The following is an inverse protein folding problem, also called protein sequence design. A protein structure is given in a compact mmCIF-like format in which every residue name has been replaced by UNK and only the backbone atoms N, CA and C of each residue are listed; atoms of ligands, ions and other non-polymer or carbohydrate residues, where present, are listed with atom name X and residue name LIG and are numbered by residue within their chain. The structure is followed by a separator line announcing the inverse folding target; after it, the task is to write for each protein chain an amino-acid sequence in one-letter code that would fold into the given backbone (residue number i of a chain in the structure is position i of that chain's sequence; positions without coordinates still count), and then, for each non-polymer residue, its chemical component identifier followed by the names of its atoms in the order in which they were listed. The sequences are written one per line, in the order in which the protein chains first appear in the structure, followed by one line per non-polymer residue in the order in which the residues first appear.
data_IF_932021626946
#
_entry.id   IF_932021626946
#
_cell.length_a   1.000
_cell.length_b   1.000
_cell.length_c   1.000
_cell.angle_alpha   90.00
_cell.angle_beta   90.00
_cell.angle_gamma   90.00
#
_symmetry.space_group_name_H-M   'P 1'
#
loop_
_entity.id
_entity.type
_entity.pdbx_description
1 polymer ?
#
# COMPACT_ATOMS: atom_id res chain seq x y z
N UNK A 1 -8.27 -2.78 -9.24
CA UNK A 1 -7.97 -1.90 -8.09
C UNK A 1 -7.68 -0.38 -8.12
N UNK A 2 -8.48 0.33 -6.76
CA UNK A 2 -8.07 1.51 -6.62
C UNK A 2 -7.65 1.97 -5.44
N UNK A 3 -6.36 2.71 -5.00
CA UNK A 3 -5.72 3.03 -3.97
C UNK A 3 -6.64 4.78 -3.70
N UNK A 4 -7.28 4.68 -2.98
CA UNK A 4 -8.21 5.53 -2.41
C UNK A 4 -8.48 6.38 -0.90
N UNK A 5 -9.26 7.32 -0.75
CA UNK A 5 -9.69 7.70 0.64
C UNK A 5 -11.46 6.95 0.81
N UNK A 6 -11.47 7.39 2.00
CA UNK A 6 -12.95 6.76 2.66
C UNK A 6 -14.07 8.23 1.49
N UNK A 7 -13.59 9.00 1.94
CA UNK A 7 -14.11 10.13 0.89
C UNK A 7 -14.49 10.00 -0.44
N UNK A 8 -13.56 9.60 -1.05
CA UNK A 8 -14.67 8.89 -2.34
C UNK A 8 -14.73 7.85 -2.34
N UNK A 9 -15.38 6.73 -1.91
CA UNK A 9 -16.21 5.74 -1.53
C UNK A 9 -17.66 5.98 -1.36
N UNK A 10 -18.77 5.17 -2.49
CA UNK A 10 -20.40 5.67 -1.94
C UNK A 10 -20.71 4.88 -0.96
N UNK A 11 -20.84 5.51 0.22
CA UNK A 11 -21.30 4.35 1.47
C UNK A 11 -22.61 4.29 1.41
N UNK A 12 -23.44 3.29 1.13
CA UNK A 12 -25.11 3.18 1.83
C UNK A 12 -25.26 3.93 2.79
N UNK A 13 -26.57 4.54 2.73
CA UNK A 13 -26.98 4.72 3.85
C UNK A 13 -27.57 3.22 5.06
N UNK A 14 -27.45 3.56 6.47
CA UNK A 14 -27.54 2.22 7.17
C UNK A 14 -27.16 2.37 8.18
N UNK A 15 -27.34 0.87 9.04
CA UNK A 15 -26.58 1.44 10.44
C UNK A 15 -25.22 1.38 10.62
N UNK A 16 -24.57 1.68 11.04
CA UNK A 16 -23.18 1.89 11.06
C UNK A 16 -22.76 1.14 12.91
N UNK A 17 -21.79 -0.22 12.31
CA UNK A 17 -21.07 -0.85 13.58
C UNK A 17 -20.04 -0.88 13.96
N UNK A 18 -19.29 -0.91 14.92
CA UNK A 18 -18.10 -0.53 15.10
C UNK A 18 -17.64 -1.66 16.16
N UNK A 19 -15.96 -2.44 15.40
CA UNK A 19 -16.01 -3.90 15.74
C UNK A 19 -14.49 -3.32 16.52
N UNK A 20 -14.32 -3.84 17.04
CA UNK A 20 -13.18 -3.68 17.58
C UNK A 20 -12.34 -4.42 19.26
N UNK A 21 -11.49 -5.50 18.28
CA UNK A 21 -10.59 -6.59 18.95
C UNK A 21 -10.15 -6.17 20.73
N UNK A 22 -10.20 -6.82 21.28
CA UNK A 22 -10.32 -6.99 22.77
C UNK A 22 -9.61 -8.66 23.17
N UNK A 23 -8.23 -8.13 24.34
CA UNK A 23 -7.80 -9.25 24.71
C UNK A 23 -7.87 -9.18 26.15
N UNK A 24 -8.05 -10.14 27.18
CA UNK A 24 -7.67 -10.09 28.41
C UNK A 24 -6.06 -8.97 28.80
N UNK A 25 -6.01 -8.77 29.96
CA UNK A 25 -4.68 -8.22 29.97
C UNK A 25 -3.77 -9.18 30.43
N UNK A 26 -4.38 -10.62 31.14
CA UNK A 26 -3.85 -11.66 31.22
C UNK A 26 -3.41 -12.06 30.51
N UNK A 27 -4.20 -12.33 29.07
CA UNK A 27 -3.56 -13.31 27.94
C UNK A 27 -2.50 -12.74 27.43
N UNK A 28 -2.27 -11.61 27.58
CA UNK A 28 -0.70 -11.22 26.88
C UNK A 28 0.92 -11.54 27.15
N UNK A 29 1.35 -12.27 26.17
CA UNK A 29 2.58 -12.90 27.19
C UNK A 29 4.06 -11.95 26.04
N UNK A 30 5.42 -11.93 27.26
CA UNK A 30 6.58 -11.39 26.39
C UNK A 30 7.05 -12.09 25.71
N UNK A 31 7.27 -11.30 24.21
CA UNK A 31 7.67 -11.89 23.47
C UNK A 31 9.08 -11.26 22.61
N UNK A 32 10.19 -12.26 23.02
CA UNK A 32 11.91 -11.82 22.80
C UNK A 32 11.54 -11.41 21.29
N UNK A 33 11.49 -11.73 20.11
CA UNK A 33 11.84 -11.00 18.73
C UNK A 33 11.44 -9.70 19.24
N UNK A 34 12.77 -9.16 18.66
CA UNK A 34 13.02 -7.86 18.11
C UNK A 34 12.10 -7.48 17.41
N UNK A 35 11.86 -6.02 17.36
CA UNK A 35 11.36 -4.80 16.32
C UNK A 35 12.12 -5.27 14.87
N UNK A 36 11.28 -4.58 13.86
CA UNK A 36 12.67 -4.39 12.88
C UNK A 36 12.44 -3.17 12.86
N UNK A 37 13.78 -2.73 12.40
CA UNK A 37 14.15 -1.27 12.42
C UNK A 37 13.17 -0.22 12.06
N UNK A 38 12.39 -0.33 10.14
CA UNK A 38 10.98 -0.01 9.88
C UNK A 38 9.94 0.31 11.36
N UNK A 39 9.59 -1.03 12.01
CA UNK A 39 8.96 -0.66 12.87
C UNK A 39 8.89 0.04 14.12
N UNK A 40 10.76 -0.13 14.34
CA UNK A 40 11.17 0.93 15.40
C UNK A 40 10.92 2.15 14.83
N UNK A 41 11.46 2.85 13.69
CA UNK A 41 10.83 4.29 13.16
C UNK A 41 9.80 4.39 13.33
N UNK A 42 8.72 3.91 12.65
CA UNK A 42 7.49 4.35 12.55
C UNK A 42 6.60 4.29 14.24
N UNK A 43 7.22 3.74 14.38
CA UNK A 43 6.94 3.95 16.14
C UNK A 43 7.66 5.23 16.39
N UNK A 44 8.74 6.23 16.30
CA UNK A 44 9.13 7.41 16.35
C UNK A 44 8.57 8.37 16.07
N UNK A 45 7.79 8.25 14.64
CA UNK A 45 7.50 9.11 13.36
C UNK A 45 6.18 8.88 12.95
N UNK A 46 5.50 7.70 13.38
CA UNK A 46 3.98 7.81 12.76
C UNK A 46 3.02 8.61 14.12
N UNK A 47 1.88 9.21 13.15
CA UNK A 47 0.97 10.12 13.74
C UNK A 47 -0.35 9.37 14.20
N UNK A 48 -1.25 9.19 15.42
CA UNK A 48 -2.34 8.79 15.59
C UNK A 48 -3.30 9.57 14.64
N UNK A 49 -3.70 8.56 14.10
CA UNK A 49 -5.06 8.36 13.41
C UNK A 49 -4.37 8.27 11.65
N UNK A 50 -3.46 8.06 11.79
CA UNK A 50 -2.89 7.78 10.69
C UNK A 50 -3.28 5.95 10.27
N UNK A 51 -4.38 6.06 9.25
CA UNK A 51 -4.39 4.12 9.04
C UNK A 51 -4.21 4.08 7.62
N UNK A 52 -3.96 2.84 7.13
CA UNK A 52 -4.51 2.10 5.81
C UNK A 52 -5.35 0.88 5.67
N UNK A 53 -6.29 0.42 4.87
CA UNK A 53 -7.47 -0.27 5.32
C UNK A 53 -7.80 -0.45 3.88
N UNK A 54 -9.16 -1.37 3.95
CA UNK A 54 -9.87 -1.61 2.52
C UNK A 54 -11.43 -1.84 2.92
N UNK A 55 -12.39 -1.37 1.98
CA UNK A 55 -13.54 -1.29 1.71
C UNK A 55 -14.06 -2.37 1.02
N UNK A 56 -15.44 -3.63 1.53
CA UNK A 56 -15.97 -3.98 0.16
C UNK A 56 -17.85 -3.83 0.71
N UNK A 57 -18.07 -4.29 -0.43
CA UNK A 57 -19.44 -4.28 0.02
C UNK A 57 -19.80 -6.02 -0.23
N UNK A 58 -20.71 -6.89 0.62
CA UNK A 58 -21.15 -7.92 0.75
C UNK A 58 -23.02 -8.17 0.89
N UNK A 59 -23.17 -8.95 -0.05
CA UNK A 59 -24.48 -9.11 -0.09
C UNK A 59 -25.35 -10.29 0.87
N UNK A 60 -26.11 -9.84 1.06
CA UNK A 60 -27.54 -10.45 2.35
C UNK A 60 -27.16 -9.61 3.12
N UNK A 61 -28.13 -10.43 4.13
CA UNK A 61 -28.14 -10.07 5.79
C UNK A 61 -27.05 -9.75 6.23
N UNK A 62 -26.61 -9.06 6.82
CA UNK A 62 -25.59 -9.01 8.05
C UNK A 62 -25.68 -9.97 9.34
N UNK A 63 -24.87 -11.34 9.52
CA UNK A 63 -25.28 -12.09 10.31
C UNK A 63 -24.05 -11.74 11.25
N UNK A 64 -24.18 -10.85 12.64
CA UNK A 64 -23.06 -10.37 13.49
C UNK A 64 -22.36 -11.92 14.29
N UNK A 65 -23.01 -12.97 14.19
CA UNK A 65 -22.13 -13.93 15.07
C UNK A 65 -21.10 -14.79 13.75
N UNK A 66 -21.63 -14.13 13.01
CA UNK A 66 -20.27 -15.43 11.42
C UNK A 66 -19.29 -14.03 11.63
N UNK A 67 -20.11 -12.71 11.44
CA UNK A 67 -18.86 -11.87 11.46
C UNK A 67 -17.73 -11.46 12.40
N UNK A 68 -18.40 -12.04 13.64
CA UNK A 68 -17.55 -11.99 15.01
C UNK A 68 -16.24 -13.04 15.02
N UNK A 69 -16.72 -14.42 14.44
CA UNK A 69 -16.21 -15.53 14.48
C UNK A 69 -15.03 -15.41 12.76
N UNK A 70 -15.16 -14.41 12.02
CA UNK A 70 -14.58 -14.45 10.94
C UNK A 70 -13.79 -13.36 11.07
N UNK A 71 -13.72 -12.48 11.61
CA UNK A 71 -12.92 -11.29 12.27
C UNK A 71 -12.04 -11.72 12.80
N UNK A 72 -12.61 -12.29 14.04
CA UNK A 72 -11.49 -13.15 14.90
C UNK A 72 -11.01 -14.02 14.49
N UNK A 73 -11.36 -15.10 13.49
CA UNK A 73 -9.81 -15.65 13.06
C UNK A 73 -9.31 -15.62 12.00
N UNK A 74 -9.59 -14.55 11.53
CA UNK A 74 -8.33 -13.21 10.66
C UNK A 74 -7.42 -13.08 11.82
N UNK A 75 -7.93 -12.13 12.15
CA UNK A 75 -6.46 -11.84 13.39
C UNK A 75 -6.19 -13.17 14.10
N UNK A 76 -6.96 -13.83 14.28
CA UNK A 76 -6.10 -15.01 14.87
C UNK A 76 -5.20 -15.55 13.87
N UNK A 77 -5.29 -15.54 12.00
CA UNK A 77 -4.43 -16.38 11.68
C UNK A 77 -3.33 -15.79 11.11
N UNK A 78 -3.51 -14.04 11.66
CA UNK A 78 -2.21 -13.34 11.32
C UNK A 78 -1.60 -12.92 12.48
N UNK A 79 0.06 -13.26 12.56
CA UNK A 79 0.75 -12.90 14.22
C UNK A 79 0.80 -11.53 14.71
N UNK A 80 0.98 -11.07 12.94
CA UNK A 80 1.11 -9.36 13.35
C UNK A 80 -0.07 -8.33 13.86
N UNK A 81 -1.06 -8.81 13.55
CA UNK A 81 -2.67 -8.21 14.32
C UNK A 81 -3.23 -8.56 15.64
N UNK A 82 -2.08 -9.61 15.88
CA UNK A 82 -2.27 -10.22 17.99
C UNK A 82 -0.81 -9.32 18.62
N UNK A 83 0.08 -8.20 17.93
CA UNK A 83 1.07 -8.26 18.46
C UNK A 83 0.56 -7.01 19.46
N UNK A 84 1.56 -6.35 20.27
CA UNK A 84 1.65 -5.23 20.90
C UNK A 84 3.15 -4.89 21.10
N UNK A 85 3.26 -3.17 21.40
CA UNK A 85 4.48 -3.29 21.71
C UNK A 85 4.43 -2.32 23.09
N UNK A 86 5.15 -2.49 24.02
CA UNK A 86 5.10 -1.65 25.25
C UNK A 86 6.88 -1.18 25.27
N UNK A 87 6.36 0.25 25.83
CA UNK A 87 7.30 1.03 26.38
C UNK A 87 8.10 0.29 28.13
N UNK A 88 9.30 0.07 28.14
CA UNK A 88 9.81 -0.40 29.27
C UNK A 88 11.23 0.53 29.88
N UNK A 89 11.73 0.59 30.93
CA UNK A 89 12.97 1.16 31.10
C UNK A 89 13.94 0.47 30.47
N UNK A 90 14.05 -0.67 29.83
CA UNK A 90 14.95 -1.71 29.28
C UNK A 90 14.59 -1.58 27.38
N UNK A 91 13.71 -0.51 26.90
CA UNK A 91 13.30 -0.13 25.65
C UNK A 91 12.37 -0.75 25.59
N UNK A 92 11.72 -1.18 24.27
CA UNK A 92 10.84 -1.53 23.38
C UNK A 92 10.52 -3.17 23.87
N UNK A 93 9.20 -3.67 23.93
CA UNK A 93 9.52 -4.93 24.62
C UNK A 93 8.20 -5.58 23.60
N UNK A 94 8.18 -6.54 22.71
CA UNK A 94 6.80 -7.23 22.31
C UNK A 94 6.01 -8.09 23.01
N UNK A 95 5.11 -7.97 22.97
CA UNK A 95 4.03 -9.12 23.66
C UNK A 95 2.99 -9.52 22.62
N UNK A 96 2.34 -10.75 22.96
CA UNK A 96 1.78 -11.19 21.87
C UNK A 96 0.57 -11.50 22.38
N UNK A 97 -0.81 -12.28 21.99
CA UNK A 97 -1.67 -12.81 22.79
C UNK A 97 -2.26 -13.94 21.84
N UNK A 98 -2.62 -15.24 22.67
CA UNK A 98 -3.03 -16.26 21.55
C UNK A 98 -4.45 -15.84 20.65
N UNK A 99 -4.38 -16.42 19.58
CA UNK A 99 -5.33 -16.73 18.95
C UNK A 99 -6.69 -16.91 19.53
N UNK A 100 -7.04 -17.69 20.59
CA UNK A 100 -8.46 -18.24 21.03
C UNK A 100 -8.52 -17.03 22.05
N UNK A 101 -7.70 -16.27 22.91
CA UNK A 101 -7.83 -14.93 23.82
C UNK A 101 -8.44 -13.57 23.25
N UNK A 102 -8.26 -13.51 21.52
CA UNK A 102 -8.96 -12.44 20.85
C UNK A 102 -10.54 -12.49 20.52
N UNK A 103 -11.01 -11.99 21.50
CA UNK A 103 -12.31 -11.36 21.54
C UNK A 103 -12.91 -9.99 20.52
N UNK A 104 -14.11 -9.76 20.57
CA UNK A 104 -14.07 -8.88 19.21
C UNK A 104 -15.61 -7.88 20.41
N UNK A 105 -15.13 -6.49 20.73
CA UNK A 105 -16.57 -6.24 21.32
C UNK A 105 -17.01 -5.06 20.13
N UNK A 106 -18.54 -5.05 20.18
CA UNK A 106 -19.04 -4.76 19.20
C UNK A 106 -20.08 -3.79 20.02
N UNK A 107 -20.38 -2.28 18.49
CA UNK A 107 -20.76 -0.91 19.46
C UNK A 107 -21.94 -0.65 18.13
N UNK A 108 -22.94 -1.07 18.32
CA UNK A 108 -23.97 0.19 17.35
C UNK A 108 -23.49 2.11 17.50
N UNK A 109 -23.08 2.48 16.44
CA UNK A 109 -22.79 4.12 16.38
C UNK A 109 -23.45 4.96 16.43
N UNK A 110 -24.96 3.81 15.07
CA UNK A 110 -26.37 4.74 14.87
C UNK A 110 -26.67 4.44 13.34
N UNK A 111 -27.82 4.84 12.77
CA UNK A 111 -28.25 4.85 11.53
C UNK A 111 -27.59 6.27 10.89
N UNK A 112 -27.27 6.28 10.03
CA UNK A 112 -26.70 7.41 9.19
C UNK A 112 -27.21 7.43 7.92
N UNK A 113 -27.44 8.41 6.51
CA UNK A 113 -27.10 8.65 5.38
C UNK A 113 -25.47 8.21 4.98
N UNK A 114 -25.70 8.39 3.81
CA UNK A 114 -24.12 7.80 3.12
C UNK A 114 -23.04 9.16 3.54
N UNK A 115 -23.41 10.14 3.53
CA UNK A 115 -22.52 11.09 4.01
C UNK A 115 -21.74 10.64 5.14
N UNK A 116 -22.66 11.26 5.86
CA UNK A 116 -22.70 11.02 7.82
C UNK A 116 -21.79 9.64 7.96
N UNK A 117 -22.41 8.15 7.35
CA UNK A 117 -21.71 7.14 7.70
C UNK A 117 -20.40 7.38 7.42
N UNK A 118 -19.75 8.13 6.14
CA UNK A 118 -18.87 8.30 6.02
C UNK A 118 -17.86 9.15 7.01
N UNK A 119 -18.22 9.66 7.56
CA UNK A 119 -17.77 10.76 8.44
C UNK A 119 -17.67 9.89 9.91
N UNK A 120 -18.82 9.14 10.30
CA UNK A 120 -18.55 8.20 11.48
C UNK A 120 -17.65 7.17 11.05
N UNK A 121 -17.75 6.52 10.06
CA UNK A 121 -16.68 5.78 10.01
C UNK A 121 -15.01 6.32 9.93
N UNK A 122 -14.70 7.44 9.40
CA UNK A 122 -13.33 7.83 9.85
C UNK A 122 -13.09 8.53 10.85
N UNK A 123 -13.68 9.33 11.35
CA UNK A 123 -13.53 9.13 13.04
C UNK A 123 -13.54 8.38 13.66
N UNK A 124 -14.26 7.26 13.37
CA UNK A 124 -13.97 5.82 14.33
C UNK A 124 -12.23 5.25 13.77
N UNK A 125 -12.06 5.34 12.50
CA UNK A 125 -11.04 4.83 12.53
C UNK A 125 -9.65 5.42 12.75
N UNK A 126 -10.21 7.26 12.63
CA UNK A 126 -8.55 7.89 13.09
C UNK A 126 -8.55 8.00 14.79
N UNK A 127 -9.68 8.01 15.65
CA UNK A 127 -9.56 7.50 17.06
C UNK A 127 -9.26 6.61 17.53
N UNK A 128 -8.91 5.27 16.70
CA UNK A 128 -9.22 3.97 17.61
C UNK A 128 -7.75 3.11 16.79
N UNK A 129 -7.22 3.39 15.71
CA UNK A 129 -6.29 3.15 15.19
C UNK A 129 -4.88 4.31 16.14
N UNK A 130 -3.61 3.57 16.96
CA UNK A 130 -3.07 4.18 17.21
C UNK A 130 -1.24 3.49 17.05
N UNK A 131 -0.29 3.64 16.18
CA UNK A 131 1.08 3.48 16.61
C UNK A 131 1.50 2.42 17.81
N UNK A 132 1.11 3.03 18.26
CA UNK A 132 1.32 2.96 20.51
C UNK A 132 0.60 1.67 21.12
N UNK A 133 -0.45 1.56 20.75
CA UNK A 133 -1.94 0.95 21.05
C UNK A 133 -2.37 0.23 20.58
N UNK A 134 -2.36 -1.47 21.06
CA UNK A 134 -3.60 -2.22 20.55
C UNK A 134 -4.74 -1.89 21.13
N UNK A 135 -5.44 -2.25 19.79
CA UNK A 135 -5.65 -2.88 18.76
C UNK A 135 -4.83 -2.20 17.46
N UNK A 136 -4.50 -2.94 16.66
CA UNK A 136 -3.56 -1.94 15.76
C UNK A 136 -4.18 -2.05 14.02
N UNK A 137 -6.01 -3.15 14.58
CA UNK A 137 -6.70 -2.84 13.22
C UNK A 137 -8.03 -2.99 14.26
N UNK A 138 -9.15 -2.47 13.82
CA UNK A 138 -10.26 -1.47 14.10
C UNK A 138 -11.35 -2.00 12.45
N UNK A 139 -12.47 -2.84 12.81
CA UNK A 139 -13.13 -2.88 11.74
C UNK A 139 -14.80 -1.78 11.60
N UNK A 140 -15.67 -1.89 10.79
CA UNK A 140 -16.17 -1.11 10.94
C UNK A 140 -17.64 -1.81 9.47
N UNK A 141 -18.89 -1.96 10.02
CA UNK A 141 -19.77 -1.93 9.32
C UNK A 141 -21.35 -1.17 8.84
N UNK A 142 -21.57 -1.20 7.13
CA UNK A 142 -22.61 -0.05 7.57
C UNK A 142 -23.78 -1.21 6.47
N UNK A 143 -25.00 -1.66 7.75
CA UNK A 143 -25.93 -2.62 7.47
C UNK A 143 -27.20 -2.21 6.59
N UNK A 144 -27.89 -2.07 5.69
CA UNK A 144 -28.74 -1.81 5.12
C UNK A 144 -30.14 -3.42 4.18
N UNK A 145 -30.56 -2.74 3.46
CA UNK A 145 -31.92 -4.07 3.25
C UNK A 145 -31.32 -4.99 2.11
N UNK A 146 -30.15 -4.79 1.79
CA UNK A 146 -29.62 -5.05 0.31
C UNK A 146 -28.75 -5.95 1.06
N UNK A 147 -28.10 -5.88 1.63
CA UNK A 147 -26.47 -6.49 2.17
C UNK A 147 -26.02 -5.52 3.40
N UNK A 148 -24.53 -5.26 3.50
CA UNK A 148 -23.46 -4.87 4.10
C UNK A 148 -22.19 -4.43 3.93
N UNK A 149 -21.27 -3.22 3.92
CA UNK A 149 -20.62 -2.42 3.02
C UNK A 149 -19.37 -2.55 4.54
N UNK A 150 -18.42 -3.63 4.04
CA UNK A 150 -17.44 -3.70 5.74
C UNK A 150 -16.32 -3.17 5.48
N UNK A 151 -15.73 -2.39 6.18
CA UNK A 151 -14.69 -1.78 5.97
C UNK A 151 -13.30 -1.95 7.54
N UNK A 152 -11.98 -2.04 7.17
CA UNK A 152 -10.83 -1.94 7.79
C UNK A 152 -10.19 -0.55 7.76
N UNK A 153 -9.64 -0.98 9.05
CA UNK A 153 -8.11 0.23 9.43
C UNK A 153 -7.30 -0.30 10.03
N UNK A 154 -6.46 -0.33 9.72
CA UNK A 154 -5.09 -0.92 10.48
C UNK A 154 -3.80 0.12 10.31
N UNK A 155 -2.83 -0.16 11.07
CA UNK A 155 -1.84 0.92 11.45
C UNK A 155 -0.57 0.27 10.42
N UNK A 156 0.29 0.99 10.01
CA UNK A 156 0.66 0.66 9.06
C UNK A 156 2.07 -0.36 9.50
N UNK A 157 2.61 -0.25 10.44
CA UNK A 157 3.07 -0.91 11.20
C UNK A 157 3.07 -2.64 11.31
N UNK A 158 1.67 -2.97 10.95
CA UNK A 158 1.15 -3.99 11.08
C UNK A 158 1.04 -4.56 9.49
N UNK A 159 0.92 -3.97 8.75
CA UNK A 159 0.10 -4.01 7.26
C UNK A 159 1.15 -3.35 6.35
N UNK A 160 0.98 -3.78 4.97
CA UNK A 160 1.11 -3.06 3.72
C UNK A 160 -0.06 -2.94 2.62
N UNK A 161 0.26 -2.69 1.35
CA UNK A 161 -0.47 -2.16 0.38
C UNK A 161 -0.90 -4.16 0.08
N UNK A 162 -0.05 -4.63 -0.11
CA UNK A 162 -0.15 -5.94 -0.75
C UNK A 162 -1.39 -7.10 0.46
N UNK A 163 -1.34 -6.42 1.68
CA UNK A 163 -2.04 -7.11 3.07
C UNK A 163 -3.04 -6.87 2.77
N UNK A 164 -3.41 -5.32 2.49
CA UNK A 164 -5.22 -5.18 2.35
C UNK A 164 -5.41 -5.49 0.82
N UNK A 165 -4.67 -6.09 0.13
CA UNK A 165 -5.57 -6.89 -1.11
C UNK A 165 -5.79 -8.39 -0.52
N UNK A 166 -5.09 -9.25 0.04
CA UNK A 166 -5.49 -10.85 0.82
C UNK A 166 -6.85 -10.33 1.58
N UNK A 167 -6.95 -9.57 2.00
CA UNK A 167 -7.93 -9.43 2.94
C UNK A 167 -9.12 -9.29 1.89
N UNK A 168 -9.70 -9.42 1.40
CA UNK A 168 -10.83 -9.82 0.68
C UNK A 168 -11.11 -10.83 0.55
N UNK A 169 -10.32 -11.97 0.33
CA UNK A 169 -10.83 -13.10 -0.38
C UNK A 169 -11.19 -13.96 1.30
N UNK A 170 -10.16 -13.60 1.93
CA UNK A 170 -10.06 -14.19 3.29
C UNK A 170 -10.99 -13.66 4.03
N UNK A 171 -11.66 -12.93 3.89
CA UNK A 171 -12.53 -12.65 5.20
C UNK A 171 -14.00 -12.85 4.20
N UNK A 172 -14.15 -12.71 3.38
CA UNK A 172 -15.60 -13.37 2.56
C UNK A 172 -15.33 -14.65 3.07
N UNK A 173 -14.32 -15.75 2.70
CA UNK A 173 -14.27 -17.16 3.20
C UNK A 173 -14.51 -17.07 4.35
N UNK A 174 -13.46 -16.52 5.43
CA UNK A 174 -14.11 -16.84 7.02
C UNK A 174 -15.80 -16.31 6.87
N UNK A 175 -16.57 -15.34 6.50
CA UNK A 175 -17.15 -15.45 6.78
C UNK A 175 -18.51 -16.34 5.91
N UNK A 176 -18.47 -16.93 5.15
CA UNK A 176 -18.79 -17.89 4.13
C UNK A 176 -18.75 -18.79 5.19
N UNK A 177 -18.10 -19.61 5.57
CA UNK A 177 -17.57 -20.58 6.15
C UNK A 177 -18.62 -20.55 7.99
N UNK A 178 -18.19 -19.32 8.40
CA UNK A 178 -18.93 -19.02 9.50
C UNK A 178 -20.41 -19.27 9.56
N UNK A 179 -20.73 -18.99 8.26
CA UNK A 179 -22.59 -18.77 8.12
C UNK A 179 -23.32 -20.36 7.79
N UNK A 180 -22.17 -20.88 7.32
CA UNK A 180 -22.10 -22.77 7.24
C UNK A 180 -21.89 -23.30 8.67
N UNK A 181 -21.55 -22.59 9.58
CA UNK A 181 -21.67 -23.26 10.74
C UNK A 181 -20.22 -23.50 11.24
N UNK A 182 -19.37 -23.71 10.76
CA UNK A 182 -17.94 -24.08 10.98
C UNK A 182 -17.38 -23.10 12.42
N UNK A 183 -17.31 -24.42 13.37
CA UNK A 183 -16.58 -23.51 14.92
C UNK A 183 -15.36 -22.77 14.44
N UNK A 184 -15.32 -22.07 15.24
CA UNK A 184 -13.55 -20.89 15.69
C UNK A 184 -12.41 -21.68 15.44
N UNK A 185 -12.37 -22.88 15.78
CA UNK A 185 -11.27 -23.71 15.86
C UNK A 185 -11.05 -24.82 14.09
N UNK A 186 -11.86 -24.49 13.32
CA UNK A 186 -11.54 -25.07 12.22
C UNK A 186 -11.54 -23.32 11.19
N UNK A 187 -11.95 -22.19 11.22
CA UNK A 187 -11.81 -21.26 10.95
C UNK A 187 -10.34 -20.79 11.14
N UNK A 188 -9.96 -20.66 12.26
CA UNK A 188 -8.18 -20.28 12.41
C UNK A 188 -7.16 -20.88 12.20
N UNK A 189 -7.58 -22.12 11.40
CA UNK A 189 -6.46 -23.19 10.60
C UNK A 189 -5.88 -22.62 9.29
N UNK A 190 -4.94 -21.92 9.38
CA UNK A 190 -4.17 -22.17 8.52
C UNK A 190 -2.87 -21.25 8.62
N UNK A 191 -1.85 -21.98 8.85
CA UNK A 191 -0.67 -21.63 8.83
C UNK A 191 -0.13 -20.60 7.60
N UNK A 192 0.26 -19.44 8.08
CA UNK A 192 0.64 -18.42 6.93
C UNK A 192 2.15 -17.97 7.40
N UNK A 193 3.30 -17.45 6.90
CA UNK A 193 4.67 -17.14 7.66
C UNK A 193 4.38 -15.96 8.48
N UNK A 194 5.24 -16.49 9.76
CA UNK A 194 5.27 -15.09 10.71
C UNK A 194 5.88 -13.93 10.39
N UNK A 195 4.97 -12.73 10.30
CA UNK A 195 5.04 -11.20 10.15
C UNK A 195 6.67 -11.11 11.24
N UNK A 196 6.44 -11.69 12.54
CA UNK A 196 7.08 -11.06 13.27
C UNK A 196 8.66 -11.45 13.19
N UNK A 197 9.07 -13.01 12.77
CA UNK A 197 9.82 -13.74 12.40
C UNK A 197 10.56 -13.40 11.35
N UNK A 198 9.94 -12.84 10.43
CA UNK A 198 10.70 -11.92 9.48
C UNK A 198 11.39 -10.47 10.06
N UNK A 199 10.40 -9.79 10.41
CA UNK A 199 11.31 -8.62 11.16
C UNK A 199 11.91 -9.15 11.53
N UNK A 200 12.39 -9.91 12.38
CA UNK A 200 13.10 -10.28 13.80
C UNK A 200 14.65 -10.68 12.59
N UNK A 201 14.45 -11.66 11.89
CA UNK A 201 15.44 -11.57 10.52
C UNK A 201 15.98 -10.51 9.87
N UNK A 202 14.50 -9.71 9.45
CA UNK A 202 15.45 -8.07 9.07
C UNK A 202 15.98 -7.44 9.96
N UNK A 203 15.96 -7.04 11.40
CA UNK A 203 16.63 -6.74 12.83
C UNK A 203 17.98 -7.51 12.68
N UNK A 204 18.25 -8.57 12.10
CA UNK A 204 19.65 -9.31 11.87
C UNK A 204 20.49 -8.40 11.30
N UNK A 205 19.76 -8.75 9.84
CA UNK A 205 20.53 -7.64 8.69
C UNK A 205 20.64 -6.42 9.13
N UNK A 206 19.70 -5.91 9.54
CA UNK A 206 20.29 -4.11 9.85
C UNK A 206 21.37 -4.28 10.80
N UNK A 207 21.16 -4.68 12.03
CA UNK A 207 22.11 -4.32 12.97
C UNK A 207 23.75 -5.10 12.54
N UNK A 208 23.39 -6.06 11.48
CA UNK A 208 25.10 -6.09 10.23
C UNK A 208 25.49 -4.92 9.86
N UNK A 209 24.50 -4.01 9.63
CA UNK A 209 25.01 -2.65 8.35
C UNK A 209 25.48 -2.19 9.67
N UNK A 210 26.95 -0.95 8.64
CA UNK A 210 27.67 0.28 8.99
C UNK A 210 27.78 1.21 7.93
N UNK A 211 28.80 2.12 8.42
CA UNK A 211 28.40 3.25 6.85
C UNK A 211 29.56 2.99 6.11
N UNK A 212 30.10 1.86 5.64
CA UNK A 212 30.82 0.93 4.98
C UNK A 212 30.01 0.06 3.92
N UNK A 213 29.04 0.08 4.55
CA UNK A 213 27.87 -1.52 4.09
C UNK A 213 27.71 -0.35 2.55
N UNK A 214 27.94 -1.63 1.89
CA UNK A 214 27.46 -1.07 -0.17
C UNK A 214 25.84 -0.22 0.16
N UNK A 215 24.74 -0.95 0.51
CA UNK A 215 23.68 0.13 0.52
C UNK A 215 23.87 0.90 1.32
N UNK A 216 24.38 1.27 2.23
CA UNK A 216 24.23 2.74 2.74
C UNK A 216 24.72 3.65 1.94
N UNK A 217 26.08 3.44 0.96
CA UNK A 217 26.41 4.18 0.43
C UNK A 217 26.22 4.21 -0.79
N UNK A 218 25.03 3.37 -1.58
CA UNK A 218 24.36 3.91 -2.44
C UNK A 218 22.77 4.55 -2.37
N UNK A 219 22.88 4.59 -0.94
CA UNK A 219 22.03 5.39 -0.48
C UNK A 219 22.36 7.04 0.23
N UNK A 220 23.49 6.76 0.71
CA UNK A 220 24.20 8.43 0.51
C UNK A 220 24.49 8.84 -0.59
N UNK A 221 25.06 8.50 -1.40
CA UNK A 221 25.48 8.95 -2.86
C UNK A 221 24.18 9.20 -3.58
N UNK A 222 23.22 8.74 -3.13
CA UNK A 222 21.98 8.84 -4.17
C UNK A 222 20.90 10.28 -3.58
N UNK A 223 20.80 10.44 -2.35
CA UNK A 223 20.61 11.33 -1.27
C UNK A 223 21.39 12.26 -1.36
N UNK A 224 22.83 12.62 -1.72
CA UNK A 224 23.53 13.59 -1.44
C UNK A 224 22.78 14.79 -2.65
N UNK A 225 22.68 15.69 -2.48
CA UNK A 225 22.42 17.42 -3.20
C UNK A 225 23.89 18.05 -3.11
N UNK A 226 24.09 19.01 -4.39
CA UNK A 226 24.90 19.80 -4.85
C UNK A 226 25.38 20.41 -3.29
N UNK A 227 24.33 20.87 -2.34
CA UNK A 227 24.89 21.80 -1.27
C UNK A 227 25.43 20.75 0.30
N UNK A 228 25.59 19.17 -0.20
CA UNK A 228 25.87 18.52 0.74
C UNK A 228 25.35 17.89 1.72
N UNK A 229 24.05 18.28 1.55
CA UNK A 229 23.02 17.79 2.48
C UNK A 229 22.42 16.43 1.97
N UNK A 230 22.25 15.60 2.80
CA UNK A 230 21.17 14.29 2.84
C UNK A 230 19.49 14.83 2.25
N UNK A 231 18.99 14.59 1.21
CA UNK A 231 17.46 14.54 1.00
C UNK A 231 17.26 13.68 -0.07
N UNK A 232 15.79 13.54 0.25
CA UNK A 232 14.98 13.01 -0.85
C UNK A 232 14.75 13.33 -2.10
N UNK A 233 14.91 13.25 -3.50
CA UNK A 233 14.06 13.84 -4.70
C UNK A 233 12.75 13.93 -5.15
N UNK A 234 12.50 15.66 -5.10
CA UNK A 234 11.23 15.66 -5.15
C UNK A 234 10.99 15.77 -6.51
N UNK A 235 9.56 15.81 -6.57
CA UNK A 235 9.22 14.93 -8.50
C UNK A 235 9.29 16.21 -9.00
N UNK A 236 9.99 15.40 -10.66
CA UNK A 236 10.83 15.85 -11.49
C UNK A 236 10.27 17.24 -12.25
N UNK A 237 9.11 17.96 -12.36
CA UNK A 237 8.49 18.94 -12.91
C UNK A 237 8.34 19.98 -11.64
N UNK A 238 9.14 21.20 -12.15
CA UNK A 238 9.04 22.14 -11.69
C UNK A 238 7.90 23.24 -10.99
N UNK A 239 7.34 23.24 -9.87
CA UNK A 239 6.03 24.35 -9.62
C UNK A 239 4.96 23.63 -9.02
N UNK A 240 5.20 22.16 -8.50
CA UNK A 240 4.30 21.35 -7.93
C UNK A 240 4.55 20.81 -6.75
N UNK A 241 5.54 21.03 -6.15
CA UNK A 241 6.18 21.19 -5.13
C UNK A 241 6.67 22.50 -4.13
N UNK A 242 6.17 23.31 -5.01
CA UNK A 242 7.35 24.76 -4.85
C UNK A 242 5.77 25.77 -4.62
N UNK A 243 5.20 25.37 -3.03
CA UNK A 243 4.58 25.63 -2.13
C UNK A 243 4.93 26.30 -1.33
N UNK A 244 4.27 27.74 -1.15
CA UNK A 244 4.34 28.96 -0.35
C UNK A 244 5.13 28.17 1.05
N UNK A 245 6.03 28.14 2.16
CA UNK A 245 5.84 27.81 3.31
C UNK A 245 4.73 28.35 4.18
N UNK A 246 4.01 27.43 4.98
CA UNK A 246 2.77 27.94 5.29
C UNK A 246 2.92 27.09 7.01
N UNK A 247 2.07 27.47 8.20
CA UNK A 247 2.50 27.02 9.05
C UNK A 247 2.41 25.61 9.23
N UNK A 248 1.24 25.36 8.31
CA UNK A 248 0.59 23.75 8.15
C UNK A 248 1.36 23.27 6.99
N UNK A 249 1.42 21.91 6.61
CA UNK A 249 1.45 21.15 5.30
C UNK A 249 0.04 21.46 4.67
N UNK A 250 -0.40 20.66 3.59
CA UNK A 250 -1.72 21.49 2.98
C UNK A 250 -1.89 19.80 2.71
N UNK A 251 -3.06 19.71 2.71
CA UNK A 251 -4.03 18.54 2.49
C UNK A 251 -3.84 17.89 1.44
N UNK A 252 -3.56 16.83 1.04
CA UNK A 252 -3.34 15.65 -0.34
C UNK A 252 -4.77 15.85 -1.06
N UNK A 253 -4.15 16.13 -2.31
CA UNK A 253 -5.60 15.19 -3.31
C UNK A 253 -4.96 14.29 -3.44
N UNK A 254 -6.37 13.48 -3.33
CA UNK A 254 -6.18 11.91 -3.96
C UNK A 254 -6.74 11.72 -5.65
N UNK A 255 -6.39 10.92 -6.31
CA UNK A 255 -7.21 10.69 -7.39
C UNK A 255 -6.71 9.37 -8.14
N UNK A 256 -7.95 8.54 -8.21
CA UNK A 256 -7.85 7.11 -9.01
C UNK A 256 -8.68 7.35 -10.40
N UNK A 257 -7.51 6.59 -11.15
CA UNK A 257 -7.91 6.60 -12.55
C UNK A 257 -7.70 5.59 -13.53
N UNK A 258 -8.67 5.34 -14.32
CA UNK A 258 -8.67 3.79 -15.26
C UNK A 258 -7.33 4.80 -16.53
N UNK A 259 -6.58 3.69 -16.65
CA UNK A 259 -5.35 4.25 -17.83
C UNK A 259 -5.64 3.12 -19.28
N UNK A 260 -6.39 2.27 -19.28
CA UNK A 260 -6.47 1.36 -20.05
C UNK A 260 -7.71 0.25 -19.81
N UNK A 261 -8.11 -0.12 -21.00
CA UNK A 261 -9.00 -1.46 -20.69
C UNK A 261 -7.89 -3.18 -20.52
N UNK A 262 -8.47 -4.13 -20.71
CA UNK A 262 -7.46 -5.89 -20.82
C UNK A 262 -6.92 -5.72 -21.95
N UNK A 263 -7.72 -4.79 -23.19
CA UNK A 263 -7.15 -4.89 -24.47
C UNK A 263 -5.47 -3.76 -24.83
N UNK A 264 -5.58 -2.54 -24.18
CA UNK A 264 -4.61 -1.70 -23.91
C UNK A 264 -3.48 -2.29 -22.82
N UNK A 265 -3.71 -3.11 -22.08
CA UNK A 265 -3.00 -3.73 -20.89
C UNK A 265 -2.64 -5.11 -21.74
N UNK A 266 -3.00 -5.53 -22.66
CA UNK A 266 -2.34 -6.62 -22.88
C UNK A 266 -1.19 -6.23 -24.55
N UNK A 267 -1.88 -5.59 -24.73
CA UNK A 267 -0.93 -4.49 -25.90
C UNK A 267 0.24 -4.37 -25.48
N UNK A 268 0.52 -3.88 -24.12
CA UNK A 268 1.69 -3.13 -23.57
C UNK A 268 2.30 -4.07 -23.10
N UNK A 269 1.27 -5.37 -23.03
CA UNK A 269 2.28 -6.58 -22.77
C UNK A 269 2.69 -7.34 -23.63
N UNK A 270 2.83 -7.69 -24.75
CA UNK A 270 3.13 -8.11 -25.86
C UNK A 270 4.01 -7.12 -26.48
N UNK A 271 4.08 -5.95 -25.90
CA UNK A 271 5.54 -4.88 -26.36
C UNK A 271 6.29 -5.07 -25.48
N UNK A 272 5.80 -4.77 -24.19
CA UNK A 272 7.33 -5.61 -23.56
C UNK A 272 7.66 -7.18 -23.39
N UNK A 273 7.26 -7.90 -23.79
CA UNK A 273 7.74 -9.22 -24.06
C UNK A 273 8.42 -9.18 -25.36
N UNK A 274 8.12 -8.42 -26.42
CA UNK A 274 8.77 -8.53 -27.77
C UNK A 274 10.46 -7.75 -27.49
N UNK A 275 10.54 -6.94 -26.34
CA UNK A 275 11.42 -5.78 -26.33
C UNK A 275 12.66 -6.33 -25.11
N UNK A 276 11.66 -7.57 -24.23
CA UNK A 276 12.65 -8.13 -23.08
C UNK A 276 12.69 -7.33 -21.88
N UNK A 277 11.43 -6.62 -21.84
CA UNK A 277 11.39 -5.94 -20.64
C UNK A 277 10.64 -6.40 -19.94
N UNK A 278 10.57 -6.40 -18.34
CA UNK A 278 9.28 -6.40 -17.17
C UNK A 278 7.77 -5.68 -17.72
N UNK A 279 6.68 -6.07 -17.42
CA UNK A 279 5.34 -4.95 -17.27
C UNK A 279 5.90 -4.14 -16.37
N UNK A 280 6.74 -4.46 -15.60
CA UNK A 280 6.74 -3.18 -14.38
C UNK A 280 7.27 -1.98 -15.31
N UNK A 281 8.81 -2.56 -16.10
CA UNK A 281 9.53 -1.27 -16.24
C UNK A 281 8.49 -0.94 -17.47
N UNK A 282 7.80 -1.56 -18.43
CA UNK A 282 7.00 -1.05 -19.35
C UNK A 282 5.88 0.02 -18.45
N UNK A 283 5.46 -0.34 -17.26
CA UNK A 283 4.65 0.82 -16.63
C UNK A 283 5.16 2.02 -15.93
N UNK A 284 6.33 1.95 -15.55
CA UNK A 284 7.24 2.49 -15.29
C UNK A 284 7.81 3.52 -16.32
N UNK A 285 8.59 3.00 -17.32
CA UNK A 285 8.95 3.69 -18.68
C UNK A 285 7.39 4.67 -19.33
N UNK A 286 6.78 4.26 -19.43
CA UNK A 286 5.48 4.67 -19.81
C UNK A 286 4.94 6.05 -19.43
N UNK A 287 5.13 6.07 -17.66
CA UNK A 287 5.61 7.43 -17.00
C UNK A 287 6.53 8.50 -17.41
N UNK A 288 7.73 7.58 -17.56
CA UNK A 288 8.89 8.15 -17.44
C UNK A 288 8.66 8.67 -18.82
N UNK A 289 8.25 8.18 -20.08
CA UNK A 289 8.04 8.79 -21.41
C UNK A 289 7.32 9.53 -21.67
N UNK A 290 6.37 9.66 -21.18
CA UNK A 290 5.15 11.11 -20.68
C UNK A 290 5.44 12.07 -20.84
N UNK A 291 6.03 12.14 -19.14
CA UNK A 291 6.98 13.22 -18.64
C UNK A 291 7.95 13.71 -19.47
N UNK A 292 8.62 13.23 -19.95
CA UNK A 292 9.63 13.35 -20.88
C UNK A 292 9.07 14.27 -22.09
N UNK A 293 7.99 13.95 -22.82
CA UNK A 293 7.15 14.04 -23.56
C UNK A 293 6.83 15.34 -23.74
N UNK A 294 6.08 15.38 -22.51
CA UNK A 294 5.08 16.73 -21.97
C UNK A 294 5.91 17.60 -21.22
N UNK A 295 6.77 17.50 -20.62
CA UNK A 295 7.16 18.76 -19.40
C UNK A 295 8.94 18.44 -19.28
N UNK A 296 9.50 17.60 -21.10
CA UNK A 296 10.90 17.86 -20.96
C UNK A 296 11.89 17.25 -19.81
N UNK A 297 11.21 16.06 -18.61
CA UNK A 297 11.94 15.40 -18.02
C UNK A 297 12.94 14.25 -18.62
N UNK A 298 14.15 14.24 -18.79
CA UNK A 298 15.00 13.92 -18.82
C UNK A 298 16.16 13.00 -18.13
N UNK A 299 15.75 13.52 -16.81
CA UNK A 299 16.53 12.60 -15.73
C UNK A 299 15.31 12.73 -14.31
N UNK A 300 15.15 11.51 -13.58
CA UNK A 300 14.70 12.13 -12.05
C UNK A 300 14.74 10.94 -11.66
N UNK A 301 15.03 10.58 -10.12
CA UNK A 301 15.16 10.02 -9.30
C UNK A 301 13.69 10.02 -8.10
N UNK A 302 13.63 8.36 -8.02
CA UNK A 302 12.31 8.08 -7.17
C UNK A 302 12.64 7.15 -6.42
N UNK A 303 11.71 6.78 -5.27
CA UNK A 303 11.72 5.83 -4.14
C UNK A 303 10.75 4.45 -4.60
N UNK A 304 10.96 3.11 -5.09
CA UNK A 304 10.32 2.43 -5.40
C UNK A 304 10.20 1.16 -4.47
N UNK A 305 8.88 1.17 -3.16
CA UNK A 305 8.56 0.24 -2.53
C UNK A 305 8.75 -1.21 -3.41
N UNK A 306 9.47 -1.95 -3.07
CA UNK A 306 9.29 -3.74 -3.21
C UNK A 306 9.19 -4.23 -1.94
N UNK A 307 8.34 -5.93 -2.48
CA UNK A 307 8.17 -6.39 -1.80
C UNK A 307 9.06 -7.62 -1.47
N UNK A 308 9.12 -7.92 0.15
CA UNK A 308 10.23 -8.42 0.81
C UNK A 308 9.66 -9.96 1.13
N UNK A 309 8.45 -10.53 0.55
CA UNK A 309 8.08 -11.81 -0.06
C UNK A 309 8.61 -12.88 -0.62
N UNK A 310 9.59 -13.55 0.38
CA UNK A 310 10.54 -14.23 -0.93
C UNK A 310 9.67 -15.87 -0.61
N UNK A 311 9.39 -16.21 0.27
CA UNK A 311 8.89 -17.67 0.20
C UNK A 311 7.33 -17.84 0.39
N UNK A 312 6.95 -19.17 -0.24
CA UNK A 312 5.25 -19.36 -0.28
C UNK A 312 4.51 -18.71 1.09
N UNK A 313 4.90 -18.89 2.03
CA UNK A 313 4.94 -18.57 3.44
C UNK A 313 4.08 -17.47 3.70
N UNK A 314 4.87 -16.52 3.10
CA UNK A 314 5.03 -15.49 3.37
C UNK A 314 4.14 -13.99 2.14
N UNK A 315 3.80 -15.21 1.15
CA UNK A 315 2.80 -14.59 -0.08
C UNK A 315 1.49 -14.21 0.67
N UNK A 316 1.11 -15.38 1.84
CA UNK A 316 -0.40 -15.11 2.32
C UNK A 316 -0.54 -14.94 3.77
N UNK A 317 0.59 -13.64 4.04
CA UNK A 317 0.75 -13.41 5.37
C UNK A 317 0.56 -11.46 5.54
N UNK A 318 -0.35 -11.28 6.93
CA UNK A 318 -0.06 -9.85 6.42
C UNK A 318 0.72 -9.52 7.37
N UNK A 319 1.43 -8.11 7.29
CA UNK A 319 2.50 -7.70 7.54
C UNK A 319 2.86 -6.25 6.99
N UNK A 320 4.03 -5.72 7.47
CA UNK A 320 4.94 -5.19 6.82
C UNK A 320 5.88 -5.17 5.97
N UNK A 321 6.31 -6.23 4.56
CA UNK A 321 7.00 -6.80 3.70
C UNK A 321 7.24 -5.45 2.58
N UNK A 322 8.11 -4.64 2.93
CA UNK A 322 8.28 -3.71 1.97
C UNK A 322 9.68 -3.23 2.66
N UNK A 323 10.97 -3.17 1.50
CA UNK A 323 11.96 -2.52 1.15
C UNK A 323 11.90 -1.32 0.28
N UNK A 324 12.21 -0.52 0.06
CA UNK A 324 12.68 0.71 -0.52
C UNK A 324 13.69 0.33 -0.80
N UNK A 325 13.77 0.72 -2.12
CA UNK A 325 15.08 1.17 -3.04
C UNK A 325 14.65 2.74 -3.79
N UNK A 326 16.43 2.88 -3.78
CA UNK A 326 16.30 4.41 -4.94
C UNK A 326 17.06 4.29 -6.07
N UNK A 327 16.02 4.78 -6.80
CA UNK A 327 15.83 4.73 -8.55
C UNK A 327 16.76 6.19 -9.24
N UNK A 328 17.20 5.57 -9.74
CA UNK A 328 18.17 7.04 -10.61
C UNK A 328 17.78 6.81 -12.63
N UNK A 329 17.01 7.13 -12.80
CA UNK A 329 16.29 6.76 -14.45
C UNK A 329 17.39 8.51 -15.20
N UNK A 330 18.21 7.88 -16.10
CA UNK A 330 18.19 9.08 -17.04
C UNK A 330 17.86 8.28 -18.57
N UNK A 331 17.05 9.09 -19.19
CA UNK A 331 16.53 8.83 -20.13
C UNK A 331 16.83 9.83 -21.24
N UNK A 332 17.74 10.66 -21.23
CA UNK A 332 17.78 11.50 -22.72
C UNK A 332 18.62 10.87 -23.39
N UNK A 333 18.46 11.24 -24.97
CA UNK A 333 18.54 10.40 -25.86
C UNK A 333 17.47 9.30 -26.28
N UNK A 334 16.57 8.59 -25.21
CA UNK A 334 15.94 7.58 -25.51
C UNK A 334 14.57 8.26 -26.09
N UNK A 335 14.37 7.86 -27.27
CA UNK A 335 13.03 8.21 -28.24
C UNK A 335 11.98 7.44 -28.36
N UNK A 336 11.89 6.12 -28.19
CA UNK A 336 11.02 5.57 -28.06
C UNK A 336 10.41 4.86 -26.73
N UNK A 337 9.41 4.73 -26.44
CA UNK A 337 8.73 3.83 -25.38
C UNK A 337 10.12 2.12 -24.52
N UNK A 338 9.68 1.42 -25.89
CA UNK A 338 10.67 0.46 -25.51
C UNK A 338 12.55 0.88 -24.97
N UNK A 339 12.82 1.17 -25.60
CA UNK A 339 14.22 2.01 -25.28
C UNK A 339 14.20 2.96 -23.69
N UNK A 340 12.96 3.81 -23.31
CA UNK A 340 12.62 3.85 -21.95
C UNK A 340 12.60 2.82 -20.92
N UNK A 341 12.07 1.82 -21.30
CA UNK A 341 11.19 0.91 -20.33
C UNK A 341 12.89 0.15 -20.51
N UNK A 342 14.24 -0.09 -21.46
CA UNK A 342 14.79 -0.52 -20.83
C UNK A 342 15.90 -0.40 -20.18
N UNK A 343 15.93 1.14 -19.93
CA UNK A 343 16.27 1.70 -19.09
C UNK A 343 16.24 1.37 -17.70
N UNK A 344 14.65 1.67 -17.26
CA UNK A 344 13.88 0.91 -16.43
C UNK A 344 14.09 0.07 -16.04
N UNK A 345 14.06 -0.71 -16.64
CA UNK A 345 14.34 -2.43 -16.52
C UNK A 345 15.65 -2.54 -15.66
N UNK A 346 16.88 -1.82 -16.30
CA UNK A 346 18.12 -1.44 -15.98
C UNK A 346 18.07 -0.85 -14.45
N UNK A 347 17.71 0.02 -14.11
CA UNK A 347 17.77 0.74 -13.21
C UNK A 347 17.04 -0.15 -11.44
N UNK A 348 15.96 -0.81 -12.37
CA UNK A 348 15.40 -1.31 -11.52
C UNK A 348 15.99 -2.72 -10.68
N UNK A 349 16.89 -3.38 -12.14
CA UNK A 349 17.90 -4.75 -11.48
C UNK A 349 19.13 -4.35 -10.60
N UNK A 350 19.53 -3.04 -11.09
CA UNK A 350 20.56 -2.67 -10.28
C UNK A 350 20.54 -1.80 -8.73
N UNK A 351 19.16 -2.13 -8.66
CA UNK A 351 18.62 -1.13 -7.30
C UNK A 351 17.69 -2.59 -6.36
N UNK A 352 17.88 -3.98 -7.03
CA UNK A 352 17.47 -5.36 -6.36
C UNK A 352 17.87 -5.53 -5.34
N UNK A 353 19.48 -5.98 -5.54
CA UNK A 353 20.11 -5.80 -3.82
C UNK A 353 20.01 -4.61 -2.75
N UNK A 354 19.75 -4.13 -3.04
CA UNK A 354 18.80 -3.01 -1.83
C UNK A 354 17.93 -3.48 -1.02
N UNK A 355 16.81 -4.22 -1.63
CA UNK A 355 15.16 -4.66 -1.40
C UNK A 355 15.51 -5.35 0.45
N UNK A 356 16.32 -6.64 0.39
CA UNK A 356 16.78 -6.53 1.83
C UNK A 356 17.25 -5.93 2.90
N UNK A 357 17.35 -4.85 2.47
CA UNK A 357 18.33 -3.64 3.22
C UNK A 357 17.62 -2.92 4.37
N UNK A 358 17.25 -2.73 5.17
CA UNK A 358 16.09 -1.62 5.86
C UNK A 358 16.47 -0.35 5.78
N UNK A 359 16.07 0.45 5.06
CA UNK A 359 15.90 1.73 5.21
C UNK A 359 16.02 2.24 6.45
N UNK A 360 15.23 2.49 7.25
CA UNK A 360 15.56 2.39 8.40
C UNK A 360 16.61 2.58 8.83
N UNK A 361 17.40 1.40 9.31
CA UNK A 361 18.64 1.32 9.15
C UNK A 361 19.56 2.53 8.78
N UNK A 362 19.37 2.48 7.93
CA UNK A 362 20.32 3.14 6.44
C UNK A 362 20.25 4.79 6.84
N UNK A 363 18.84 5.18 7.24
CA UNK A 363 18.32 6.37 7.77
C UNK A 363 18.76 6.73 9.10
N UNK A 364 18.75 5.96 9.85
CA UNK A 364 19.38 6.23 11.18
C UNK A 364 20.89 6.00 11.20
N UNK A 365 21.87 5.40 10.25
CA UNK A 365 23.62 5.58 9.98
C UNK A 365 23.61 6.64 9.55
N UNK A 366 22.53 7.22 8.71
CA UNK A 366 23.02 8.81 7.80
C UNK A 366 22.64 10.10 8.78
N UNK A 367 21.97 10.12 9.39
CA UNK A 367 21.39 10.67 10.62
C UNK A 367 20.38 11.71 9.46
N UNK A 368 19.31 10.42 8.67
CA UNK A 368 18.25 10.90 7.58
C UNK A 368 17.10 11.16 8.03
N UNK A 369 16.54 12.19 8.59
CA UNK A 369 14.99 12.32 9.33
C UNK A 369 13.72 12.84 7.88
N UNK A 370 14.61 13.05 6.76
CA UNK A 370 13.46 13.19 4.92
C UNK A 370 12.98 11.97 5.00
N UNK A 371 11.84 12.29 4.56
CA UNK A 371 10.85 10.87 4.00
C UNK A 371 10.66 11.35 2.31
N UNK A 372 10.27 10.08 2.09
CA UNK A 372 10.35 9.98 0.29
C UNK A 372 9.21 11.27 -0.42
N UNK A 373 9.62 12.12 -1.02
CA UNK A 373 8.68 13.07 -2.01
C UNK A 373 8.28 11.97 -2.86
N UNK A 374 9.38 11.30 -4.07
CA UNK A 374 8.69 10.83 -5.29
C UNK A 374 8.76 9.55 -4.88
N UNK A 375 7.71 9.20 -5.06
CA UNK A 375 7.56 7.25 -4.92
C UNK A 375 6.78 6.83 -6.07
N UNK A 376 7.03 5.77 -6.37
CA UNK A 376 6.33 5.08 -7.29
C UNK A 376 6.28 3.37 -7.52
N UNK A 377 5.12 3.48 -6.79
CA UNK A 377 4.96 1.62 -6.67
C UNK A 377 4.40 1.08 -7.74
N UNK A 378 4.58 -0.18 -8.75
CA UNK A 378 3.59 -1.21 -9.10
C UNK A 378 3.44 -2.43 -8.78
N UNK A 379 1.84 -2.65 -9.00
CA UNK A 379 1.35 -3.90 -8.05
C UNK A 379 0.46 -4.20 -9.70
N UNK A 380 0.85 -6.12 -9.68
CA UNK A 380 0.13 -6.81 -10.70
C UNK A 380 -0.87 -7.41 -9.38
N UNK A 381 -2.11 -6.98 -9.47
CA UNK A 381 -3.23 -7.91 -8.39
C UNK A 381 -3.64 -9.26 -9.18
N UNK A 382 -3.26 -9.49 -10.52
CA UNK A 382 -4.30 -10.18 -11.11
C UNK A 382 -4.16 -11.77 -10.54
N UNK A 383 -2.94 -12.00 -9.88
CA UNK A 383 -2.71 -13.49 -9.25
C UNK A 383 -3.36 -13.14 -7.71
N UNK A 384 -3.33 -12.53 -7.24
CA UNK A 384 -4.28 -12.44 -5.63
C UNK A 384 -5.67 -13.14 -5.69
N UNK A 385 -5.74 -13.77 -4.82
CA UNK A 385 -6.91 -14.15 -4.19
C UNK A 385 -8.15 -13.77 -4.75
N UNK A 386 -8.94 -14.06 -4.84
CA UNK A 386 -10.22 -13.33 -5.10
C UNK A 386 -10.41 -12.21 -6.07
N UNK A 387 -9.46 -12.05 -6.83
CA UNK A 387 -9.22 -10.63 -7.46
C UNK A 387 -10.37 -10.39 -8.66
N UNK A 388 -10.60 -11.85 -9.17
CA UNK A 388 -12.39 -11.74 -10.07
C UNK A 388 -13.48 -11.50 -9.41
N UNK A 389 -13.42 -11.59 -7.82
CA UNK A 389 -14.89 -11.33 -6.94
C UNK A 389 -15.34 -9.42 -7.22
N UNK A 390 -13.75 -8.81 -6.55
CA UNK A 390 -13.57 -7.48 -6.54
C UNK A 390 -14.54 -6.43 -6.81
N UNK A 391 -14.69 -6.46 -8.49
CA UNK A 391 -16.03 -5.67 -8.71
C UNK A 391 -17.57 -6.20 -8.58
N UNK A 392 -17.57 -7.37 -8.33
CA UNK A 392 -19.27 -7.55 -7.71
C UNK A 392 -19.04 -7.39 -5.97
N UNK A 393 -17.57 -7.05 -5.30
CA UNK A 393 -18.03 -6.73 -4.01
C UNK A 393 -17.61 -4.61 -3.80
N UNK A 394 -17.32 -4.54 -5.26
CA UNK A 394 -16.96 -3.02 -5.01
C UNK A 394 -15.82 -2.63 -4.31
N UNK A 395 -15.07 -3.75 -4.01
CA UNK A 395 -13.74 -3.57 -3.39
C UNK A 395 -12.59 -2.40 -3.53
N UNK A 396 -12.37 -1.71 -2.55
CA UNK A 396 -11.57 -0.53 -2.74
C UNK A 396 -10.31 -0.97 -1.68
N UNK A 397 -9.13 0.16 -2.00
CA UNK A 397 -7.98 0.02 -0.73
C UNK A 397 -8.09 1.08 -0.27
N UNK A 398 -8.15 1.62 1.21
CA UNK A 398 -8.17 2.93 2.28
C UNK A 398 -6.84 3.85 1.88
N UNK A 399 -6.38 4.81 2.36
CA UNK A 399 -6.00 5.08 3.22
C UNK A 399 -6.49 6.32 3.95
N UNK A 400 -6.17 6.90 4.99
CA UNK A 400 -6.42 7.69 5.64
C UNK A 400 -5.86 8.97 4.64
N UNK A 401 -6.49 10.47 5.06
CA UNK A 401 -6.52 11.52 4.48
C UNK A 401 -4.55 11.87 4.89
N UNK A 402 -4.07 12.59 4.08
CA UNK A 402 -2.35 13.03 4.49
C UNK A 402 -2.46 14.29 4.42
N UNK A 403 -1.31 15.28 4.87
CA UNK A 403 -0.90 16.61 4.52
C UNK A 403 0.47 16.15 4.31
N UNK A 404 0.91 17.52 3.33
CA UNK A 404 2.11 17.29 2.62
C UNK A 404 2.19 18.46 1.74
N UNK A 405 3.38 18.72 1.50
CA UNK A 405 3.57 20.14 0.48
C UNK A 405 4.35 19.73 -0.64
N UNK A 406 4.78 18.77 -0.84
CA UNK A 406 6.17 18.49 -1.00
C UNK A 406 5.99 16.74 -1.90
N UNK A 407 5.35 15.80 -1.32
CA UNK A 407 4.94 14.39 -1.52
C UNK A 407 4.04 14.03 -2.97
N UNK A 408 4.38 13.06 -3.51
CA UNK A 408 4.32 12.85 -5.36
C UNK A 408 4.04 11.55 -4.72
N UNK A 409 3.10 10.78 -5.19
CA UNK A 409 3.04 9.34 -4.89
C UNK A 409 2.07 8.46 -6.11
N UNK A 410 2.54 7.73 -6.93
CA UNK A 410 2.01 7.13 -7.71
C UNK A 410 1.77 5.46 -7.59
N UNK A 411 0.43 4.99 -7.85
CA UNK A 411 0.63 3.53 -7.30
C UNK A 411 0.27 3.08 -8.93
N UNK A 412 1.24 2.49 -10.16
CA UNK A 412 0.55 1.98 -10.96
C UNK A 412 0.21 0.63 -10.89
N UNK A 413 -1.11 -0.08 -11.14
CA UNK A 413 -1.44 -0.85 -10.78
C UNK A 413 -2.00 -1.58 -12.61
N UNK A 414 -1.70 -3.29 -12.18
CA UNK A 414 -2.18 -4.15 -13.33
C UNK A 414 -3.68 -4.97 -12.80
N UNK A 415 -4.47 -5.00 -13.02
CA UNK A 415 -5.41 -5.70 -12.82
C UNK A 415 -6.25 -7.21 -13.89
N UNK A 416 -6.98 -7.11 -13.86
CA UNK A 416 -7.99 -8.18 -14.67
C UNK A 416 -8.94 -7.30 -15.67
N UNK A 417 -8.97 -6.20 -15.10
CA UNK A 417 -10.03 -5.27 -16.18
C UNK A 417 -9.17 -4.32 -16.46
N UNK A 418 -8.12 -3.98 -16.35
CA UNK A 418 -6.68 -3.22 -17.13
C UNK A 418 -5.92 -2.61 -16.19
N UNK A 419 -6.01 -1.12 -16.82
CA UNK A 419 -4.72 -0.35 -15.75
C UNK A 419 -5.13 0.63 -15.28
N UNK A 420 -4.47 0.72 -14.06
CA UNK A 420 -5.14 1.52 -12.97
C UNK A 420 -3.89 2.63 -13.05
N UNK A 421 -3.74 3.81 -12.10
CA UNK A 421 -3.49 4.24 -11.59
C UNK A 421 -3.86 5.41 -10.89
N UNK A 422 -3.31 5.11 -9.34
CA UNK A 422 -3.77 5.62 -8.27
C UNK A 422 -2.79 6.69 -7.54
N UNK A 423 -2.75 7.96 -7.16
CA UNK A 423 -2.15 9.17 -7.05
C UNK A 423 -2.19 10.24 -5.76
N UNK A 424 -1.43 10.31 -5.01
CA UNK A 424 -1.92 11.44 -3.93
C UNK A 424 -0.83 12.61 -4.78
N UNK A 425 -0.81 13.78 -4.46
CA UNK A 425 -0.24 15.20 -4.64
C UNK A 425 -0.80 16.39 -3.40
N UNK A 426 0.28 17.13 -3.38
CA UNK A 426 -0.12 18.51 -2.66
C UNK A 426 -1.41 19.32 -3.64
N UNK A 427 -2.61 19.78 -3.11
CA UNK A 427 -3.56 20.08 -3.37
C UNK A 427 -3.31 21.15 -3.66
N UNK A 428 -2.90 21.18 -5.02
CA UNK A 428 -2.73 22.97 -5.72
C UNK A 428 -3.20 22.80 -6.92
N UNK A 429 -3.46 24.12 -7.78
CA UNK A 429 -3.97 23.93 -9.25
C UNK A 429 -2.92 23.50 -9.96
N UNK A 430 -1.49 23.80 -9.69
CA UNK A 430 -0.32 23.19 -10.19
C UNK A 430 0.07 21.92 -10.35
N UNK A 431 -0.30 21.04 -8.91
CA UNK A 431 -0.21 19.78 -8.65
C UNK A 431 -0.93 19.17 -9.84
N UNK A 432 -2.20 19.01 -9.64
CA UNK A 432 -3.36 18.68 -10.22
C UNK A 432 -3.45 18.98 -11.72
N UNK A 433 -3.14 19.93 -12.36
CA UNK A 433 -3.16 19.90 -13.96
C UNK A 433 -1.67 18.86 -14.29
N UNK A 434 -0.72 19.01 -13.50
CA UNK A 434 0.47 18.02 -14.08
C UNK A 434 -0.11 16.59 -13.72
N UNK A 435 -0.16 16.24 -12.90
CA UNK A 435 -0.81 14.73 -12.21
C UNK A 435 -1.77 14.47 -13.51
N UNK A 436 -2.74 15.15 -13.79
CA UNK A 436 -3.90 15.10 -14.83
C UNK A 436 -2.75 15.21 -16.21
N UNK A 437 -2.39 15.70 -16.57
CA UNK A 437 -1.57 16.06 -17.69
C UNK A 437 -0.80 14.26 -18.25
N UNK A 438 -0.28 13.98 -16.94
CA UNK A 438 0.73 12.49 -16.87
C UNK A 438 -0.42 11.39 -17.36
N UNK A 439 -1.43 11.20 -16.38
CA UNK A 439 -2.43 10.56 -16.19
C UNK A 439 -2.91 10.68 -18.09
N UNK A 440 -3.11 11.55 -18.63
CA UNK A 440 -3.98 11.64 -19.62
C UNK A 440 -2.98 11.12 -20.81
N UNK A 441 -1.70 11.52 -20.75
CA UNK A 441 -0.96 11.31 -21.46
C UNK A 441 -0.27 9.84 -21.55
N UNK A 442 -0.36 8.74 -20.36
CA UNK A 442 -0.33 7.36 -20.24
C UNK A 442 -1.33 6.72 -21.10
N UNK A 443 -2.83 7.49 -20.33
CA UNK A 443 -3.67 6.48 -21.60
C UNK A 443 -3.80 6.92 -22.83
N UNK A 444 -3.44 8.03 -23.78
CA UNK A 444 -3.10 8.32 -25.06
C UNK A 444 -2.24 7.70 -25.41
N UNK A 445 -0.71 7.21 -24.76
CA UNK A 445 0.34 6.41 -25.38
C UNK A 445 -0.29 4.50 -25.05
N UNK A 446 -1.30 3.81 -24.04
CA UNK A 446 -1.93 3.36 -24.46
C UNK A 446 -2.80 2.61 -25.52
N UNK A 447 -3.90 3.74 -25.57
CA UNK A 447 -4.58 3.67 -26.74
C UNK A 447 -3.70 3.43 -28.52
N UNK A 448 -2.40 4.26 -28.41
CA UNK A 448 -1.78 4.17 -29.43
C UNK A 448 -1.17 2.55 -29.69
N UNK A 449 -0.27 2.60 -28.71
CA UNK A 449 0.15 0.93 -28.43
C UNK A 449 -0.75 -0.16 -29.36
N UNK A 450 -2.02 -0.45 -28.58
CA UNK A 450 -3.18 -1.33 -29.07
C UNK A 450 -3.53 -0.75 -30.51
N UNK A 451 -3.75 0.55 -30.30
CA UNK A 451 -4.07 0.19 -32.07
C UNK A 451 -2.69 -0.05 -33.01
N UNK A 452 -1.49 0.20 -32.66
CA UNK A 452 -0.74 -0.22 -33.53
C UNK A 452 -0.56 -1.70 -33.52
N UNK A 453 -0.87 -2.57 -32.51
CA UNK A 453 -0.69 -3.59 -32.23
C UNK A 453 -1.95 -4.50 -33.19
N UNK A 454 -2.80 -3.92 -33.36
CA UNK A 454 -4.13 -4.30 -34.72
C UNK A 454 -3.84 -4.22 -35.71
N UNK A 455 -3.32 -3.24 -35.83
CA UNK A 455 -2.83 -3.14 -37.66
C UNK A 455 -1.87 -4.01 -37.92
N UNK A 456 -0.82 -4.37 -37.50
CA UNK A 456 -0.22 -5.51 -37.77
C UNK A 456 -0.67 -6.78 -37.58
N UNK A 457 -1.38 -6.77 -36.96
CA UNK A 457 -2.20 -8.03 -37.19
C UNK A 457 -2.94 -8.14 -38.61
N UNK A 458 -3.76 -7.13 -38.38
CA UNK A 458 -4.43 -7.04 -39.72
C UNK A 458 -3.51 -6.98 -40.87
N UNK A 459 -2.34 -6.70 -41.04
CA UNK A 459 -1.20 -6.51 -42.23
C UNK A 459 -0.80 -8.01 -42.33
N UNK A 460 -1.07 -8.67 -42.01
CA UNK A 460 -0.01 -10.26 -41.60
C UNK A 460 -1.18 -11.09 -42.24
N UNK A 461 -2.49 -10.92 -42.03
CA UNK A 461 -3.65 -11.61 -42.46
C UNK A 461 -3.90 -11.75 -44.11
#
# INVERSE_FOLDING_TARGET
MEYTELSAYDVPPGEVTAWIPTAEPSAWVDDDRRLSHNHELHLDTAEAGSWIGSIMRLHGQLDVTALDLALRAWIGRHEALRGTVEETPAGRQRRAVAPADVSMTTTVLGRFDGEDARGCISDFLADHIDPSAWPYVVFATVADADGFTLVFGADHGVMDAYSQLLWFEEIASLYERAQAGEPFSALAVAETGSHIDHAAAERVTGDAMSLESESVRVWRDWLSTPSGTLRFADFPVTGITDVPASAEPLPQASLSQWLGDPRQARALGELCKSTGVSFQAGMMGAMAYVLRARHGVERMRFVAPMHTRYTAEHAAAVGWYVGLVPITLDISGASTLPEVAARVQAALAESKPLVPQPFARVADLLGVSDAPHFVVTFVDTRFIPGAERWNSWDARTLRAPVRADDEVYLWLVRDRDGLNVSTRYPETVAAERVVRDLIGGMSDLFEEIARLETAELEGTA
#
